data_IF_891497897856
#
_entry.id   IF_891497897856
#
_cell.length_a   1.000
_cell.length_b   1.000
_cell.length_c   1.000
_cell.angle_alpha   90.00
_cell.angle_beta   90.00
_cell.angle_gamma   90.00
#
_symmetry.space_group_name_H-M   'P 1'
#
loop_
_entity.id
_entity.type
_entity.pdbx_description
1 polymer ?
#
# COMPACT_ATOMS: atom_id res chain seq x y z
N UNK A 1 -4.31 -21.09 4.78
CA UNK A 1 -5.52 -20.58 4.58
C UNK A 1 -5.32 -19.95 3.50
N UNK A 2 -4.50 -19.47 2.04
CA UNK A 2 -4.01 -19.64 0.93
C UNK A 2 -5.07 -21.00 -0.02
N UNK A 3 -4.57 -21.55 0.53
CA UNK A 3 -5.72 -22.71 -0.15
C UNK A 3 -6.94 -22.78 -0.14
N UNK A 4 -7.37 -22.52 1.06
CA UNK A 4 -8.60 -22.15 1.41
C UNK A 4 -9.44 -21.46 0.31
N UNK A 5 -9.39 -20.52 0.49
CA UNK A 5 -9.48 -19.11 -0.39
C UNK A 5 -9.60 -19.15 -1.78
N UNK A 6 -8.80 -20.04 -2.48
CA UNK A 6 -8.40 -20.79 -4.04
C UNK A 6 -9.27 -21.56 -4.01
N UNK A 7 -9.85 -23.05 -2.73
CA UNK A 7 -11.12 -23.25 -2.59
C UNK A 7 -12.46 -22.69 -3.07
N UNK A 8 -12.51 -21.51 -2.42
CA UNK A 8 -13.90 -20.59 -2.22
C UNK A 8 -14.32 -19.87 -3.79
N UNK A 9 -13.09 -19.99 -4.40
CA UNK A 9 -12.65 -19.31 -5.76
C UNK A 9 -13.10 -19.97 -7.10
N UNK A 10 -12.80 -21.15 -7.01
CA UNK A 10 -12.88 -22.36 -7.58
C UNK A 10 -14.24 -23.07 -7.54
N UNK A 11 -14.95 -22.78 -6.18
CA UNK A 11 -16.52 -23.17 -5.62
C UNK A 11 -17.48 -22.30 -6.76
N UNK A 12 -16.98 -20.77 -6.43
CA UNK A 12 -17.50 -20.07 -7.40
C UNK A 12 -17.89 -20.09 -8.86
N UNK A 13 -16.65 -19.86 -9.37
CA UNK A 13 -16.46 -20.32 -10.70
C UNK A 13 -17.28 -21.48 -11.26
N UNK A 14 -17.39 -22.62 -10.59
CA UNK A 14 -17.87 -23.37 -11.33
C UNK A 14 -19.35 -23.26 -10.88
N UNK A 15 -20.19 -22.36 -10.03
CA UNK A 15 -21.10 -21.91 -9.80
C UNK A 15 -21.95 -20.97 -10.86
N UNK A 16 -20.74 -20.17 -11.34
CA UNK A 16 -20.97 -19.17 -12.62
C UNK A 16 -20.97 -20.04 -13.98
N UNK A 17 -20.41 -21.12 -13.96
CA UNK A 17 -20.64 -22.08 -15.26
C UNK A 17 -21.97 -22.68 -15.36
N UNK A 18 -22.60 -23.17 -14.00
CA UNK A 18 -23.77 -23.97 -14.45
C UNK A 18 -24.87 -22.89 -14.27
N UNK A 19 -24.67 -22.04 -13.65
CA UNK A 19 -25.82 -20.77 -13.60
C UNK A 19 -25.73 -20.16 -15.25
N UNK A 20 -24.76 -20.28 -16.08
CA UNK A 20 -24.40 -19.71 -17.35
C UNK A 20 -24.53 -18.03 -17.34
N UNK A 21 -24.01 -17.25 -17.77
CA UNK A 21 -23.77 -16.05 -18.32
C UNK A 21 -24.82 -14.66 -18.74
N UNK A 22 -24.82 -13.76 -17.94
CA UNK A 22 -26.83 -12.95 -17.98
C UNK A 22 -26.17 -12.25 -19.29
N UNK A 23 -26.89 -11.52 -20.23
CA UNK A 23 -27.34 -11.26 -21.38
C UNK A 23 -26.74 -9.42 -21.65
N UNK A 24 -26.78 -8.91 -20.41
CA UNK A 24 -26.16 -7.63 -20.36
C UNK A 24 -24.85 -7.67 -18.82
N UNK A 25 -24.04 -7.49 -19.58
CA UNK A 25 -22.54 -7.77 -18.89
C UNK A 25 -21.93 -6.30 -18.26
N UNK A 26 -22.26 -5.33 -19.52
CA UNK A 26 -21.48 -4.34 -19.41
C UNK A 26 -21.74 -3.04 -18.26
N UNK A 27 -20.82 -2.81 -17.81
CA UNK A 27 -21.01 -1.57 -16.58
C UNK A 27 -20.40 -1.58 -15.26
N UNK A 28 -19.97 -0.78 -14.64
CA UNK A 28 -19.42 -0.85 -13.31
C UNK A 28 -20.16 -1.89 -12.18
N UNK A 29 -20.03 -2.70 -11.15
CA UNK A 29 -20.62 -3.04 -10.72
C UNK A 29 -20.67 -2.03 -9.20
N UNK A 30 -20.15 -1.24 -9.17
CA UNK A 30 -20.12 0.02 -7.77
C UNK A 30 -21.04 0.95 -8.31
N UNK A 31 -21.27 1.37 -9.51
CA UNK A 31 -21.96 2.13 -10.28
C UNK A 31 -23.15 1.83 -10.36
N UNK A 32 -23.77 0.82 -10.03
CA UNK A 32 -25.44 0.50 -9.99
C UNK A 32 -25.94 1.19 -8.85
N UNK A 33 -25.60 1.99 -8.20
CA UNK A 33 -26.53 2.54 -6.87
C UNK A 33 -25.58 4.14 -6.23
N UNK A 34 -26.67 4.73 -5.61
CA UNK A 34 -25.69 6.04 -5.59
C UNK A 34 -25.87 6.34 -4.26
N UNK A 35 -25.84 5.18 -2.83
CA UNK A 35 -26.01 5.49 -1.85
C UNK A 35 -24.33 5.96 -1.41
N UNK A 36 -23.92 6.46 -0.23
CA UNK A 36 -22.83 7.33 0.08
C UNK A 36 -21.49 6.08 0.49
N UNK A 37 -21.78 4.61 0.44
CA UNK A 37 -21.31 3.71 0.81
C UNK A 37 -20.71 3.45 -0.72
N UNK A 38 -21.23 3.40 -1.58
CA UNK A 38 -20.41 3.34 -3.14
C UNK A 38 -19.86 4.60 -3.48
N UNK A 39 -19.75 5.73 -2.97
CA UNK A 39 -18.89 6.79 -3.41
C UNK A 39 -18.03 6.26 -2.60
N UNK A 40 -17.73 6.13 -1.06
CA UNK A 40 -16.74 5.65 -0.46
C UNK A 40 -15.74 4.00 -1.50
N UNK A 41 -16.57 3.37 -1.70
CA UNK A 41 -16.24 2.06 -2.36
C UNK A 41 -15.34 2.52 -4.07
N UNK A 42 -16.34 3.63 -4.60
CA UNK A 42 -15.66 4.12 -5.90
C UNK A 42 -14.08 4.81 -5.40
N UNK A 43 -14.36 5.50 -4.54
CA UNK A 43 -13.06 6.65 -4.36
C UNK A 43 -11.71 5.21 -4.20
N UNK A 44 -12.33 4.25 -3.09
CA UNK A 44 -11.15 3.55 -2.66
C UNK A 44 -10.85 2.38 -4.03
N UNK A 45 -11.85 2.34 -5.47
CA UNK A 45 -11.64 1.38 -6.43
C UNK A 45 -10.56 2.34 -7.05
N UNK A 46 -10.52 3.86 -7.15
CA UNK A 46 -10.19 4.78 -7.95
C UNK A 46 -8.31 4.47 -7.23
N UNK A 47 -8.20 4.53 -5.83
CA UNK A 47 -6.98 4.92 -4.79
C UNK A 47 -6.24 3.76 -4.68
N UNK A 48 -6.68 2.97 -5.64
CA UNK A 48 -5.83 1.74 -5.84
C UNK A 48 -4.97 2.09 -7.71
N UNK A 49 -3.57 1.77 -7.11
CA UNK A 49 -2.96 2.06 -8.57
C UNK A 49 -2.95 1.08 -9.54
N UNK A 50 -3.10 1.90 -10.46
CA UNK A 50 -3.01 0.71 -11.78
C UNK A 50 -4.56 0.36 -12.19
N UNK A 51 -5.19 0.18 -11.06
CA UNK A 51 -6.60 -1.18 -10.93
C UNK A 51 -7.56 -0.62 -12.07
N UNK A 52 -7.50 0.57 -12.15
CA UNK A 52 -8.68 1.46 -12.88
C UNK A 52 -7.78 1.33 -14.00
N UNK A 53 -6.65 1.81 -14.41
CA UNK A 53 -6.57 1.46 -15.97
C UNK A 53 -6.49 0.43 -16.45
N UNK A 54 -5.87 -0.61 -15.78
CA UNK A 54 -6.09 -1.68 -16.56
C UNK A 54 -7.38 -2.91 -16.45
N UNK A 55 -8.18 -2.07 -15.83
CA UNK A 55 -9.87 -2.50 -16.03
C UNK A 55 -10.34 -2.17 -17.03
N UNK A 56 -10.16 -0.55 -17.56
CA UNK A 56 -10.47 0.38 -18.71
C UNK A 56 -9.86 -0.32 -20.39
N UNK A 57 -8.67 -0.70 -19.81
CA UNK A 57 -7.90 -1.26 -21.03
C UNK A 57 -7.90 -2.68 -21.27
N UNK A 58 -8.81 -3.27 -20.63
CA UNK A 58 -9.58 -4.94 -20.71
C UNK A 58 -10.65 -4.60 -21.58
N UNK A 59 -11.87 -3.76 -20.40
CA UNK A 59 -12.75 -3.44 -20.97
C UNK A 59 -12.78 -3.07 -22.35
N UNK A 60 -11.71 -2.26 -23.14
CA UNK A 60 -11.72 -1.76 -24.54
C UNK A 60 -11.26 -2.95 -25.07
N UNK A 61 -10.42 -3.56 -25.14
CA UNK A 61 -9.50 -4.87 -25.92
C UNK A 61 -10.79 -6.05 -26.39
N UNK A 62 -11.80 -6.21 -25.05
CA UNK A 62 -12.55 -7.23 -25.11
C UNK A 62 -13.88 -6.96 -25.60
N UNK A 63 -14.21 -5.33 -25.86
CA UNK A 63 -15.25 -4.94 -26.04
C UNK A 63 -15.75 -4.21 -27.77
N UNK A 64 -16.25 -5.44 -28.50
CA UNK A 64 -16.72 -4.66 -30.03
C UNK A 64 -16.74 -2.89 -29.92
N UNK A 65 -16.08 -1.92 -29.94
CA UNK A 65 -16.09 -0.49 -30.08
C UNK A 65 -15.42 -0.02 -31.67
N UNK A 66 -16.01 0.99 -31.99
CA UNK A 66 -15.30 1.62 -32.70
C UNK A 66 -14.43 2.96 -32.13
N UNK A 67 -14.50 3.10 -31.15
CA UNK A 67 -13.93 4.57 -30.50
C UNK A 67 -12.34 3.64 -30.18
N UNK A 68 -11.44 5.01 -30.56
CA UNK A 68 -10.07 5.03 -30.43
C UNK A 68 -9.71 4.92 -29.13
N UNK A 69 -8.56 3.90 -28.35
CA UNK A 69 -7.87 3.71 -27.30
C UNK A 69 -8.51 5.09 -26.68
N UNK A 70 -7.78 6.46 -26.85
CA UNK A 70 -7.93 7.57 -25.65
C UNK A 70 -9.12 8.01 -25.87
N UNK A 71 -9.96 7.92 -27.10
CA UNK A 71 -11.10 8.59 -26.74
C UNK A 71 -11.92 7.72 -25.64
N UNK A 72 -11.78 6.31 -25.91
CA UNK A 72 -12.47 5.63 -24.38
C UNK A 72 -12.12 5.81 -23.00
N UNK A 73 -10.76 5.95 -22.73
CA UNK A 73 -9.93 6.78 -21.69
C UNK A 73 -10.65 7.49 -21.32
N UNK A 74 -10.99 8.64 -21.99
CA UNK A 74 -11.61 9.89 -21.94
C UNK A 74 -13.07 9.81 -21.09
N UNK A 75 -13.89 9.34 -22.20
CA UNK A 75 -15.04 8.68 -22.00
C UNK A 75 -15.58 7.50 -20.68
N UNK A 76 -14.41 6.89 -20.08
CA UNK A 76 -14.45 6.35 -18.60
C UNK A 76 -14.12 7.34 -18.05
N UNK A 77 -13.25 8.31 -18.11
CA UNK A 77 -13.05 9.32 -16.69
C UNK A 77 -13.84 9.96 -16.74
N UNK A 78 -14.50 10.56 -18.10
CA UNK A 78 -15.61 11.76 -17.85
C UNK A 78 -17.00 10.78 -17.14
N UNK A 79 -17.14 9.49 -17.37
CA UNK A 79 -18.44 8.79 -16.58
C UNK A 79 -17.61 8.55 -14.94
N UNK A 80 -16.69 8.06 -14.47
CA UNK A 80 -15.93 8.56 -13.31
C UNK A 80 -16.65 9.67 -12.81
N UNK A 81 -16.14 10.84 -13.14
CA UNK A 81 -16.15 12.20 -12.60
C UNK A 81 -17.73 12.43 -12.38
N UNK A 82 -18.61 12.14 -13.19
CA UNK A 82 -20.45 12.23 -13.30
C UNK A 82 -20.58 11.60 -12.27
N UNK A 83 -20.28 9.85 -12.28
CA UNK A 83 -20.77 9.49 -11.17
C UNK A 83 -20.33 9.90 -10.01
N UNK A 84 -19.57 10.48 -9.39
CA UNK A 84 -18.65 10.96 -8.00
C UNK A 84 -19.88 12.35 -7.72
N UNK A 85 -20.35 13.20 -8.78
CA UNK A 85 -20.80 14.15 -8.78
C UNK A 85 -22.51 13.83 -8.42
N UNK A 86 -22.74 12.70 -9.30
CA UNK A 86 -24.02 12.15 -8.93
C UNK A 86 -24.52 12.08 -7.47
N UNK A 87 -23.65 11.07 -6.82
CA UNK A 87 -23.83 10.56 -5.73
C UNK A 87 -23.38 11.15 -4.25
N UNK A 88 -22.64 12.68 -4.82
CA UNK A 88 -22.47 14.18 -4.04
C UNK A 88 -23.81 14.35 -3.50
N UNK A 89 -24.29 14.48 -5.00
CA UNK A 89 -25.82 15.18 -5.08
C UNK A 89 -26.51 14.31 -4.41
N UNK A 90 -26.62 12.89 -4.60
CA UNK A 90 -27.70 12.08 -3.69
C UNK A 90 -27.93 12.55 -2.07
N UNK A 91 -26.45 12.34 -1.64
CA UNK A 91 -25.62 13.00 -0.44
C UNK A 91 -26.64 14.05 0.03
N UNK A 92 -26.26 15.47 -0.60
CA UNK A 92 -26.84 15.99 -0.53
C UNK A 92 -28.37 16.61 -0.07
N UNK A 93 -29.06 15.82 -1.12
CA UNK A 93 -30.68 15.55 -1.28
C UNK A 93 -31.09 15.24 -0.27
N UNK A 94 -30.65 13.54 0.38
CA UNK A 94 -30.98 12.86 1.73
C UNK A 94 -30.29 13.54 2.53
N UNK A 95 -29.20 14.49 3.15
CA UNK A 95 -29.19 14.86 4.41
C UNK A 95 -29.43 16.91 3.73
N UNK A 96 -30.27 17.16 3.39
CA UNK A 96 -30.56 18.41 3.17
C UNK A 96 -29.85 19.97 4.05
N UNK A 97 -28.56 20.57 4.25
CA UNK A 97 -28.76 21.14 4.70
C UNK A 97 -29.41 22.80 4.76
N UNK A 98 -29.96 23.29 5.22
CA UNK A 98 -30.22 24.96 5.48
C UNK A 98 -29.68 25.77 5.30
N UNK A 99 -29.85 26.94 4.41
CA UNK A 99 -29.22 27.73 3.77
C UNK A 99 -28.80 28.68 5.11
N UNK A 100 -27.98 29.80 5.21
CA UNK A 100 -27.39 30.53 6.04
C UNK A 100 -27.41 30.29 7.33
N UNK A 101 -27.02 28.75 7.55
CA UNK A 101 -27.33 28.50 8.99
C UNK A 101 -25.46 27.96 9.13
N UNK A 102 -24.68 28.24 10.62
CA UNK A 102 -23.40 27.87 10.98
C UNK A 102 -23.57 26.77 10.53
N UNK A 103 -22.48 25.30 9.96
CA UNK A 103 -21.87 24.85 10.17
C UNK A 103 -22.05 24.30 11.70
N UNK A 104 -21.93 23.03 12.10
CA UNK A 104 -21.84 22.84 13.48
C UNK A 104 -20.53 22.62 13.77
N UNK A 105 -20.24 23.33 15.14
CA UNK A 105 -18.77 23.30 15.61
C UNK A 105 -17.92 22.12 16.06
N UNK A 106 -18.85 20.95 16.19
CA UNK A 106 -18.23 19.80 16.05
C UNK A 106 -17.53 18.93 14.94
N UNK A 107 -18.66 19.44 13.75
CA UNK A 107 -18.00 18.73 12.61
C UNK A 107 -16.58 19.24 11.96
N UNK A 108 -16.70 20.56 12.23
CA UNK A 108 -15.64 21.07 11.87
C UNK A 108 -14.49 20.91 12.77
N UNK A 109 -14.26 20.95 13.95
CA UNK A 109 -12.94 20.56 14.50
C UNK A 109 -13.23 18.79 14.44
N UNK A 110 -13.82 17.97 13.86
CA UNK A 110 -13.78 16.69 13.75
C UNK A 110 -12.40 16.43 12.49
N UNK A 111 -13.08 16.95 11.59
CA UNK A 111 -12.60 16.71 10.40
C UNK A 111 -11.58 17.55 10.06
N UNK A 112 -11.49 18.99 10.82
CA UNK A 112 -10.08 19.91 10.85
C UNK A 112 -9.21 19.36 11.75
N UNK A 113 -9.57 19.12 12.96
CA UNK A 113 -8.33 18.49 13.54
C UNK A 113 -8.04 16.96 13.24
N UNK A 114 -9.13 15.84 12.63
CA UNK A 114 -7.96 14.81 11.99
C UNK A 114 -7.63 15.19 10.92
N UNK A 115 -7.41 15.60 9.90
CA UNK A 115 -6.90 17.02 8.98
C UNK A 115 -5.36 17.41 9.51
N UNK A 116 -5.92 18.34 10.82
CA UNK A 116 -4.40 18.48 10.98
C UNK A 116 -3.69 17.63 11.76
N UNK A 117 -4.04 16.51 12.64
CA UNK A 117 -3.60 15.64 13.48
C UNK A 117 -3.01 14.45 12.19
N UNK A 118 -3.13 14.38 11.03
CA UNK A 118 -3.21 13.44 10.04
C UNK A 118 -1.27 14.30 9.50
N UNK A 119 -1.63 16.08 9.21
CA UNK A 119 -0.63 16.19 8.72
C UNK A 119 1.07 15.92 9.59
N UNK A 120 0.28 16.36 11.19
CA UNK A 120 1.30 16.62 12.38
C UNK A 120 2.12 14.90 12.33
N UNK A 121 1.39 13.92 12.32
CA UNK A 121 1.49 12.21 11.99
C UNK A 121 2.81 12.24 11.06
N UNK A 122 2.91 12.73 9.87
CA UNK A 122 3.51 12.59 8.64
C UNK A 122 4.84 13.15 8.94
N UNK A 123 4.61 14.47 9.47
CA UNK A 123 6.13 15.41 9.93
C UNK A 123 6.47 14.46 11.13
N UNK A 124 6.16 13.59 12.12
CA UNK A 124 6.45 13.44 13.49
C UNK A 124 6.56 11.77 13.05
N UNK A 125 6.37 11.37 12.31
CA UNK A 125 6.62 9.19 12.07
C UNK A 125 7.89 9.27 11.64
N UNK A 126 8.49 9.97 10.69
CA UNK A 126 10.16 9.81 10.39
C UNK A 126 10.96 9.76 11.07
N UNK A 127 10.90 11.01 12.27
CA UNK A 127 11.93 10.98 13.22
C UNK A 127 11.24 10.12 14.36
N UNK A 128 10.45 9.83 14.43
CA UNK A 128 9.82 8.52 15.48
C UNK A 128 10.44 7.38 14.68
N UNK A 129 10.02 7.20 13.45
CA UNK A 129 11.07 5.90 13.21
C UNK A 129 12.13 5.76 13.18
N UNK A 130 12.87 6.49 13.09
CA UNK A 130 14.59 6.86 13.15
C UNK A 130 15.07 6.71 14.47
N UNK A 131 14.40 7.64 15.41
CA UNK A 131 14.77 7.42 16.54
C UNK A 131 14.48 5.38 17.28
N UNK A 132 13.87 4.83 16.68
CA UNK A 132 13.61 3.41 16.69
C UNK A 132 14.74 2.54 15.88
N UNK A 133 14.99 2.98 15.05
CA UNK A 133 15.88 2.66 14.02
C UNK A 133 17.84 2.45 14.46
N UNK A 134 17.89 3.44 15.38
CA UNK A 134 19.41 3.42 16.28
C UNK A 134 19.48 2.50 17.74
N UNK A 135 18.48 1.55 17.78
CA UNK A 135 18.74 0.44 18.84
C UNK A 135 19.28 -0.77 18.38
N UNK A 136 19.81 -0.40 17.31
CA UNK A 136 20.67 -1.90 16.78
C UNK A 136 22.21 -1.51 16.67
N UNK A 137 22.58 -2.00 17.73
CA UNK A 137 24.40 -1.89 17.76
C UNK A 137 24.52 -3.73 18.21
N UNK A 138 24.02 -4.44 17.66
CA UNK A 138 24.93 -5.75 18.06
C UNK A 138 26.43 -5.75 18.03
N UNK A 139 27.10 -6.07 19.05
CA UNK A 139 28.73 -5.80 19.09
C UNK A 139 28.95 -7.48 18.15
N UNK A 140 29.53 -6.99 16.89
CA UNK A 140 30.24 -8.35 16.45
C UNK A 140 31.67 -8.16 16.50
N UNK A 141 32.38 -9.25 17.31
CA UNK A 141 33.63 -9.92 17.95
C UNK A 141 34.20 -10.60 16.42
N UNK A 142 34.96 -10.80 15.74
CA UNK A 142 35.90 -11.59 15.19
C UNK A 142 35.89 -12.92 15.70
N UNK A 143 35.27 -14.01 14.57
CA UNK A 143 35.40 -15.23 14.97
C UNK A 143 36.37 -15.82 14.42
N UNK A 144 37.58 -15.28 13.50
CA UNK A 144 38.88 -16.07 12.92
C UNK A 144 39.56 -14.72 12.82
N UNK A 145 41.36 -14.69 13.69
CA UNK A 145 41.83 -13.74 13.69
C UNK A 145 43.53 -13.93 12.77
N UNK A 146 43.86 -14.12 11.19
CA UNK A 146 44.41 -14.69 10.89
C UNK A 146 45.77 -13.54 10.32
N UNK A 147 46.77 -14.24 10.96
CA UNK A 147 48.07 -13.21 10.98
C UNK A 147 49.46 -13.81 10.23
N UNK A 148 49.76 -13.57 9.02
CA UNK A 148 50.74 -13.80 8.37
C UNK A 148 52.06 -12.88 8.38
N UNK A 149 53.28 -13.58 8.15
CA UNK A 149 54.35 -12.58 7.89
C UNK A 149 55.34 -12.99 7.05
N UNK A 150 55.64 -12.19 5.62
CA UNK A 150 56.01 -12.49 4.27
C UNK A 150 57.23 -11.70 4.61
N UNK A 151 58.47 -12.26 3.41
CA UNK A 151 59.49 -11.40 3.56
C UNK A 151 59.39 -11.25 1.91
N UNK A 152 59.03 -10.40 1.08
CA UNK A 152 58.78 -9.78 -0.58
C UNK A 152 57.40 -10.68 -1.01
N UNK A 153 57.57 -10.93 -2.34
CA UNK A 153 56.69 -12.36 -2.98
C UNK A 153 56.61 -13.19 -2.84
N UNK A 154 57.72 -14.18 -1.59
CA UNK A 154 57.38 -15.40 -1.01
C UNK A 154 57.11 -15.86 -0.69
N UNK A 155 56.71 -17.16 0.01
CA UNK A 155 56.27 -17.62 1.07
C UNK A 155 55.82 -17.44 1.82
N UNK A 156 54.01 -17.30 2.83
CA UNK A 156 54.57 -16.84 4.19
C UNK A 156 55.83 -17.41 5.11
N UNK A 157 56.76 -16.88 6.10
CA UNK A 157 57.83 -17.24 6.96
C UNK A 157 56.78 -17.89 7.99
N UNK A 158 55.70 -17.03 8.74
CA UNK A 158 54.66 -17.32 9.42
C UNK A 158 53.47 -17.14 9.61
N UNK A 159 52.68 -17.90 9.64
CA UNK A 159 51.19 -17.68 9.42
C UNK A 159 50.34 -18.66 10.95
N UNK A 160 49.58 -17.73 11.50
CA UNK A 160 49.16 -17.94 12.51
C UNK A 160 47.73 -17.73 12.84
N UNK A 161 46.63 -18.36 12.68
CA UNK A 161 45.21 -18.16 13.09
C UNK A 161 44.84 -18.66 14.42
N UNK A 162 43.89 -17.53 14.75
CA UNK A 162 43.41 -17.63 15.96
C UNK A 162 41.73 -17.40 15.77
N UNK A 163 41.35 -19.11 16.37
CA UNK A 163 39.90 -18.64 16.48
C UNK A 163 39.14 -18.74 17.96
N UNK A 164 37.65 -18.85 17.77
CA UNK A 164 36.81 -18.18 18.93
C UNK A 164 37.16 -18.31 20.48
N UNK A 165 38.26 -19.30 20.59
CA UNK A 165 38.63 -20.16 22.15
C UNK A 165 39.78 -19.22 22.39
N UNK A 166 40.24 -18.76 21.25
CA UNK A 166 41.66 -17.74 21.70
C UNK A 166 41.65 -16.29 21.52
N UNK A 167 40.49 -15.96 21.70
CA UNK A 167 39.73 -14.39 21.13
C UNK A 167 38.85 -14.22 22.32
N UNK A 168 39.21 -13.55 23.08
CA UNK A 168 39.20 -12.99 24.71
C UNK A 168 38.76 -11.55 24.38
N UNK A 169 37.16 -11.50 25.21
CA UNK A 169 36.38 -10.00 24.80
C UNK A 169 36.74 -9.58 26.07
N UNK A 170 36.84 -7.81 26.17
CA UNK A 170 37.57 -7.28 27.49
C UNK A 170 36.44 -7.19 28.04
N UNK A 171 36.66 -7.17 29.41
CA UNK A 171 35.88 -7.47 30.20
C UNK A 171 35.83 -5.72 31.00
N UNK A 172 35.11 -5.20 31.52
CA UNK A 172 34.91 -3.89 31.77
C UNK A 172 36.22 -3.54 32.56
N UNK A 173 37.03 -4.78 33.75
CA UNK A 173 37.99 -3.94 34.03
C UNK A 173 39.40 -3.60 32.68
N UNK A 174 39.51 -4.29 32.13
CA UNK A 174 39.90 -3.97 30.72
C UNK A 174 40.15 -2.54 30.13
N UNK A 175 38.85 -2.38 30.30
CA UNK A 175 38.53 -1.06 29.35
C UNK A 175 39.19 0.17 30.38
N UNK A 176 39.37 0.45 31.20
CA UNK A 176 39.91 1.19 32.20
C UNK A 176 41.05 1.30 32.71
N UNK A 177 41.76 0.33 32.32
CA UNK A 177 43.19 0.09 32.26
C UNK A 177 44.19 0.77 31.56
#
# INVERSE_FOLDING_TARGET
>A
MWYMVKCIYLLLSAYQIRCGYPRRIIGNFLCKSYHFLNMICFRGFMAVPFLFELRTLMDWIWTDTSMTLMDWLKMEDIFASIFLLKCSRYVEDEFPQPRGIKKSTTSKYLLGGGVLAFVIAIIWFPLVFFAFGNSVGEPNPPTDVTVKIRIGPFLPVYQMSAQSHNIDVFSEADYTQ
#
